data_IF_621383882234
#
_entry.id   IF_621383882234
#
_cell.length_a   1.000
_cell.length_b   1.000
_cell.length_c   1.000
_cell.angle_alpha   90.00
_cell.angle_beta   90.00
_cell.angle_gamma   90.00
#
_symmetry.space_group_name_H-M   'P 1'
#
loop_
_entity.id
_entity.type
_entity.pdbx_description
1 polymer ?
#
# COMPACT_ATOMS: atom_id res chain seq x y z
N UNK A 1 -16.61 8.26 4.20
CA UNK A 1 -16.41 6.56 3.76
C UNK A 1 -16.56 6.82 1.89
N UNK A 2 -15.74 6.69 1.48
CA UNK A 2 -15.79 6.31 -0.57
C UNK A 2 -16.55 5.17 -0.59
N UNK A 3 -17.48 4.97 -1.99
CA UNK A 3 -17.54 4.17 -2.43
C UNK A 3 -16.04 3.29 -3.60
N UNK A 4 -16.34 2.07 -4.28
CA UNK A 4 -15.60 1.20 -4.51
C UNK A 4 -14.84 2.25 -6.33
N UNK A 5 -16.18 2.67 -6.56
CA UNK A 5 -16.17 3.51 -7.77
C UNK A 5 -14.98 4.40 -7.50
N UNK A 6 -15.03 5.05 -6.41
CA UNK A 6 -14.50 6.73 -6.54
C UNK A 6 -12.78 6.50 -5.33
N UNK A 7 -12.84 5.18 -5.25
CA UNK A 7 -11.41 4.61 -4.51
C UNK A 7 -10.33 4.40 -5.88
N UNK A 8 -11.01 3.39 -6.91
CA UNK A 8 -10.29 3.09 -8.33
C UNK A 8 -10.20 4.21 -8.81
N UNK A 9 -10.95 5.06 -9.22
CA UNK A 9 -10.65 6.99 -9.66
C UNK A 9 -9.86 7.38 -8.59
N UNK A 10 -9.63 7.62 -7.56
CA UNK A 10 -8.44 7.66 -7.15
C UNK A 10 -7.34 7.23 -7.21
N UNK A 11 -7.20 5.81 -6.73
CA UNK A 11 -5.77 5.01 -7.07
C UNK A 11 -5.38 5.17 -8.70
N UNK A 12 -6.35 5.03 -9.09
CA UNK A 12 -5.83 4.97 -10.72
C UNK A 12 -5.25 6.49 -11.49
N UNK A 13 -5.16 7.15 -10.20
CA UNK A 13 -4.91 8.65 -10.64
C UNK A 13 -2.86 8.69 -10.07
N UNK A 14 -2.98 7.89 -9.68
CA UNK A 14 -1.26 7.82 -9.21
C UNK A 14 -0.78 7.64 -10.56
N UNK A 15 0.91 7.64 -10.82
CA UNK A 15 1.34 7.07 -11.93
C UNK A 15 2.18 6.03 -11.80
N UNK A 16 1.85 4.59 -11.55
CA UNK A 16 2.10 3.34 -11.57
C UNK A 16 2.87 3.03 -12.10
N UNK A 17 3.53 3.68 -13.29
CA UNK A 17 4.60 3.03 -14.12
C UNK A 17 5.81 3.64 -13.63
N UNK A 18 5.89 4.75 -13.05
CA UNK A 18 6.85 5.38 -12.31
C UNK A 18 7.28 4.36 -11.28
N UNK A 19 6.81 3.30 -10.44
CA UNK A 19 7.02 2.69 -9.93
C UNK A 19 8.19 1.37 -10.23
N UNK A 20 7.97 0.72 -11.81
CA UNK A 20 8.61 0.28 -12.62
C UNK A 20 10.18 0.70 -12.45
N UNK A 21 10.26 2.37 -12.79
CA UNK A 21 11.89 2.71 -13.00
C UNK A 21 12.57 2.76 -11.96
N UNK A 22 11.89 2.52 -10.57
CA UNK A 22 12.55 2.53 -9.05
C UNK A 22 13.03 1.17 -8.18
N UNK A 23 14.83 1.37 -8.72
CA UNK A 23 14.98 -0.29 -8.48
C UNK A 23 14.87 -0.74 -7.04
N UNK A 24 14.60 -2.07 -6.93
CA UNK A 24 14.49 -2.83 -5.63
C UNK A 24 13.27 -3.03 -5.04
N UNK A 25 12.77 -1.94 -5.18
CA UNK A 25 11.67 -1.30 -4.99
C UNK A 25 11.17 -1.90 -3.16
N UNK A 26 12.19 -0.95 -2.29
CA UNK A 26 11.82 -1.27 -0.98
C UNK A 26 10.65 -0.90 -0.20
N UNK A 27 10.46 -1.43 0.43
CA UNK A 27 9.54 -0.65 1.71
C UNK A 27 9.07 0.47 1.63
N UNK A 28 10.29 1.36 2.35
CA UNK A 28 10.57 2.97 2.24
C UNK A 28 10.61 3.49 0.60
N UNK A 29 11.07 2.83 -0.13
CA UNK A 29 10.48 3.12 -1.83
C UNK A 29 9.20 3.27 -1.98
N UNK A 30 8.52 2.03 -2.27
CA UNK A 30 7.24 2.48 -2.12
C UNK A 30 6.28 3.69 -1.25
N UNK A 31 6.52 3.89 -0.18
CA UNK A 31 6.12 4.47 0.96
C UNK A 31 6.50 6.57 -0.15
N UNK A 32 7.74 6.03 0.16
CA UNK A 32 8.14 7.25 -1.06
C UNK A 32 7.63 7.66 -2.19
N UNK A 33 6.87 6.71 -3.05
CA UNK A 33 6.25 6.70 -4.21
C UNK A 33 4.52 7.22 -3.72
N UNK A 34 4.03 6.32 -2.91
CA UNK A 34 2.61 6.86 -2.38
C UNK A 34 2.30 8.20 -2.19
N UNK A 35 3.58 8.72 -1.11
CA UNK A 35 3.59 10.06 -0.44
C UNK A 35 3.93 11.03 -1.54
N UNK A 36 4.75 10.88 -2.50
CA UNK A 36 4.83 11.73 -3.68
C UNK A 36 3.98 11.86 -4.55
N UNK A 37 2.91 10.95 -5.10
CA UNK A 37 2.00 10.74 -6.00
C UNK A 37 0.79 11.48 -5.39
N UNK A 38 0.45 10.74 -3.94
CA UNK A 38 -0.49 11.74 -3.02
C UNK A 38 -0.15 13.29 -3.24
N UNK A 39 0.94 14.21 -2.41
CA UNK A 39 1.12 15.35 -2.43
C UNK A 39 1.04 15.75 -3.47
N UNK A 40 1.59 15.31 -5.32
CA UNK A 40 1.52 15.80 -6.47
C UNK A 40 0.04 16.10 -7.38
N UNK A 41 -1.03 14.93 -6.70
CA UNK A 41 -2.59 15.37 -7.03
C UNK A 41 -3.08 16.41 -6.49
N UNK A 42 -2.76 16.94 -5.14
CA UNK A 42 -3.26 18.63 -4.79
C UNK A 42 -2.00 18.84 -4.11
N UNK A 43 -1.10 19.85 -4.35
CA UNK A 43 0.24 20.01 -3.34
C UNK A 43 -0.50 21.25 -2.28
N UNK A 44 -1.56 22.02 -2.35
CA UNK A 44 -2.36 22.61 -1.72
C UNK A 44 -2.94 22.25 -0.56
N UNK A 45 -3.54 21.37 -0.42
CA UNK A 45 -4.56 20.39 0.31
C UNK A 45 -4.30 19.15 0.76
N UNK A 46 -2.97 18.11 -0.45
CA UNK A 46 -2.81 17.54 0.17
C UNK A 46 -1.40 17.18 1.42
N UNK A 47 -1.28 16.74 2.03
CA UNK A 47 0.20 16.68 3.24
C UNK A 47 -0.40 15.03 3.72
N UNK A 48 0.72 14.67 4.51
CA UNK A 48 0.56 13.63 5.44
C UNK A 48 1.61 13.38 6.58
N UNK A 49 1.53 12.38 7.81
CA UNK A 49 2.50 12.07 8.37
C UNK A 49 3.48 10.42 8.08
N UNK A 50 4.48 11.42 8.40
CA UNK A 50 5.78 10.13 8.27
C UNK A 50 6.26 9.63 9.43
N UNK A 51 5.41 9.41 10.72
CA UNK A 51 5.32 9.16 12.49
C UNK A 51 4.32 9.24 12.50
N UNK A 52 2.99 8.24 12.08
CA UNK A 52 1.63 8.31 12.58
C UNK A 52 1.50 8.00 13.73
N UNK A 53 0.12 9.23 14.19
CA UNK A 53 0.17 8.55 15.43
C UNK A 53 -0.64 7.42 16.01
N UNK A 54 -0.39 6.63 17.06
CA UNK A 54 -0.94 5.38 17.43
C UNK A 54 -2.61 5.56 17.74
N UNK A 55 -2.97 4.59 17.07
CA UNK A 55 -4.33 4.53 17.52
C UNK A 55 -4.72 3.77 18.75
N UNK A 56 -3.78 3.19 19.62
CA UNK A 56 -3.82 3.23 21.04
C UNK A 56 -3.65 4.67 21.89
N UNK A 57 -4.34 4.97 22.46
CA UNK A 57 -3.95 6.42 23.06
C UNK A 57 -3.89 6.12 25.15
N UNK A 58 -2.40 6.00 25.19
CA UNK A 58 -1.20 5.89 25.92
C UNK A 58 -0.47 6.47 25.90
N UNK A 59 0.59 6.61 27.50
CA UNK A 59 1.79 7.26 27.55
C UNK A 59 2.78 5.66 27.50
N UNK A 60 3.54 5.56 26.40
CA UNK A 60 4.72 4.28 25.69
C UNK A 60 4.64 3.87 24.96
N UNK A 61 5.51 3.03 24.30
CA UNK A 61 5.62 2.55 22.80
C UNK A 61 4.92 0.67 23.08
N UNK A 62 4.78 0.58 24.25
CA UNK A 62 4.22 -0.60 24.12
C UNK A 62 2.87 -1.04 23.90
N UNK A 63 3.00 -1.84 22.49
CA UNK A 63 1.30 -2.04 22.01
C UNK A 63 0.93 -0.89 21.34
N UNK A 64 1.99 0.03 20.69
CA UNK A 64 1.50 1.48 19.73
C UNK A 64 1.26 0.45 18.27
N UNK A 65 0.28 0.72 17.81
CA UNK A 65 -0.03 0.08 16.06
C UNK A 65 -0.32 1.79 15.49
N UNK A 66 0.67 1.55 14.90
CA UNK A 66 1.29 2.76 14.07
C UNK A 66 0.91 2.54 12.60
N UNK A 67 0.45 2.68 11.41
CA UNK A 67 0.07 2.85 10.01
C UNK A 67 1.74 3.55 9.31
N UNK A 68 2.73 3.01 8.50
CA UNK A 68 3.22 3.39 7.60
C UNK A 68 3.09 4.90 7.34
N UNK A 69 2.45 5.27 6.94
CA UNK A 69 1.80 6.69 6.58
C UNK A 69 0.47 6.61 6.86
N UNK A 70 0.39 8.36 7.60
CA UNK A 70 -1.46 8.80 6.87
C UNK A 70 -1.13 9.75 6.04
N UNK A 71 -1.96 9.85 5.05
CA UNK A 71 -2.45 10.70 3.80
C UNK A 71 -3.44 11.71 4.60
N UNK A 72 -3.28 13.22 4.91
CA UNK A 72 -4.33 13.71 5.10
C UNK A 72 -5.18 14.24 3.74
N UNK A 73 -5.81 15.31 3.74
CA UNK A 73 -6.23 16.50 2.96
C UNK A 73 -7.29 17.33 3.60
N UNK A 74 -6.63 18.62 3.37
CA UNK A 74 -6.79 19.82 4.42
C UNK A 74 -6.49 19.52 5.31
N UNK A 75 -7.46 19.84 6.49
CA UNK A 75 -7.11 19.79 8.05
C UNK A 75 -7.22 18.43 8.31
N UNK A 76 -7.71 17.59 7.75
CA UNK A 76 -8.01 16.39 8.23
C UNK A 76 -7.12 15.11 7.86
N UNK A 77 -7.11 13.95 8.31
CA UNK A 77 -6.55 12.29 7.81
C UNK A 77 -7.47 11.81 7.32
N UNK A 78 -7.08 11.44 6.21
CA UNK A 78 -7.67 10.64 4.79
C UNK A 78 -7.42 9.01 4.51
N UNK A 79 -6.16 8.65 4.53
CA UNK A 79 -6.38 7.49 4.08
C UNK A 79 -4.77 6.54 4.81
N UNK A 80 -4.81 5.96 5.92
CA UNK A 80 -4.06 5.37 6.35
C UNK A 80 -3.55 4.49 5.38
N UNK A 81 -1.98 4.23 5.44
CA UNK A 81 -1.46 3.24 4.33
C UNK A 81 -0.81 2.41 5.00
N UNK A 82 -0.77 1.16 4.51
CA UNK A 82 0.01 -0.30 5.32
C UNK A 82 0.92 -1.00 3.69
N UNK A 83 2.33 -0.79 3.72
CA UNK A 83 3.46 -1.23 2.89
C UNK A 83 3.29 -2.61 3.61
N UNK A 84 3.30 -3.96 3.48
CA UNK A 84 4.13 -5.25 3.57
C UNK A 84 4.83 -6.02 2.75
N UNK A 85 5.59 -6.67 2.59
CA UNK A 85 6.55 -7.80 2.33
C UNK A 85 6.14 -9.21 2.68
N UNK A 86 5.83 -9.47 4.31
CA UNK A 86 5.74 -10.56 4.83
C UNK A 86 4.11 -11.27 5.00
N UNK A 87 3.96 -12.05 4.50
CA UNK A 87 2.27 -12.42 4.41
C UNK A 87 1.88 -12.75 5.70
N UNK A 88 3.08 -13.17 6.88
CA UNK A 88 2.73 -13.54 7.91
C UNK A 88 2.15 -12.09 8.85
N UNK A 89 2.67 -11.32 8.11
CA UNK A 89 2.54 -9.94 9.18
C UNK A 89 0.76 -9.20 8.33
N UNK A 90 0.26 -9.93 7.20
CA UNK A 90 -0.89 -9.22 6.40
C UNK A 90 -2.03 -9.12 7.28
N UNK A 91 -2.43 -10.18 8.30
CA UNK A 91 -3.15 -9.40 9.31
C UNK A 91 -2.95 -8.84 10.37
N UNK A 92 -2.19 -8.19 10.97
CA UNK A 92 -1.71 -7.74 11.70
C UNK A 92 -1.75 -5.59 11.06
N UNK A 93 -1.56 -6.25 9.88
CA UNK A 93 -1.12 -4.94 8.77
C UNK A 93 -2.72 -4.55 8.57
N UNK A 94 -3.94 -5.00 8.28
CA UNK A 94 -4.81 -5.26 8.14
C UNK A 94 -5.60 -4.65 9.11
N UNK A 95 -5.36 -5.02 10.76
CA UNK A 95 -5.73 -4.54 11.84
C UNK A 95 -5.50 -3.77 11.97
N UNK A 96 -4.25 -2.75 12.18
CA UNK A 96 -4.11 -1.73 12.05
C UNK A 96 -4.72 -0.97 10.96
N UNK A 97 -5.13 -0.93 9.61
CA UNK A 97 -5.92 -0.28 8.95
C UNK A 97 -7.29 -0.05 9.86
N UNK A 98 -8.13 -1.07 10.22
CA UNK A 98 -9.47 -1.12 10.66
C UNK A 98 -9.50 -0.18 11.68
N UNK A 99 -8.15 -0.51 12.88
CA UNK A 99 -8.52 0.09 13.97
C UNK A 99 -8.11 2.09 13.86
N UNK A 100 -8.04 2.36 12.80
CA UNK A 100 -7.93 3.53 12.41
C UNK A 100 -8.99 3.65 11.86
N UNK A 101 -9.96 3.01 11.30
CA UNK A 101 -10.82 3.74 10.55
C UNK A 101 -12.42 3.96 11.57
N UNK A 102 -11.93 2.61 12.59
CA UNK A 102 -12.99 2.13 14.10
C UNK A 102 -12.77 3.83 14.68
N UNK A 103 -11.71 4.33 15.07
CA UNK A 103 -11.29 5.04 15.86
C UNK A 103 -11.81 6.11 15.36
N UNK A 104 -12.76 6.85 15.04
CA UNK A 104 -13.35 8.05 14.42
C UNK A 104 -13.22 9.66 15.36
N UNK A 105 -13.29 9.20 16.54
CA UNK A 105 -12.84 10.38 18.16
C UNK A 105 -11.54 10.79 17.73
N UNK A 106 -10.77 10.31 17.46
CA UNK A 106 -8.99 10.74 16.99
C UNK A 106 -8.73 10.96 15.64
N UNK A 107 -9.68 10.03 14.54
CA UNK A 107 -8.63 9.60 12.99
C UNK A 107 -10.47 10.29 12.12
N UNK A 108 -11.12 10.96 12.86
CA UNK A 108 -12.30 11.56 11.61
C UNK A 108 -12.11 12.60 10.18
N UNK A 109 -12.21 11.89 9.47
CA UNK A 109 -12.46 11.84 8.34
C UNK A 109 -11.87 10.83 7.27
N UNK A 110 -11.18 9.96 7.91
CA UNK A 110 -10.65 8.77 7.12
C UNK A 110 -11.62 7.67 6.40
N UNK A 111 -11.52 7.87 5.19
CA UNK A 111 -12.06 7.77 3.92
C UNK A 111 -12.17 6.14 3.48
N UNK A 112 -11.24 5.66 3.27
CA UNK A 112 -10.76 4.01 3.51
C UNK A 112 -9.10 3.46 4.14
N UNK A 113 -9.25 2.37 3.90
CA UNK A 113 -7.52 2.21 4.29
C UNK A 113 -6.93 1.82 3.12
N UNK A 114 -5.38 1.70 2.37
CA UNK A 114 -4.66 0.94 1.99
C UNK A 114 -3.72 0.21 2.21
N UNK A 115 -3.85 -0.80 1.88
CA UNK A 115 -2.80 -1.91 1.74
C UNK A 115 -2.01 -2.41 0.33
N UNK A 116 -1.06 -1.85 0.69
CA UNK A 116 0.24 -2.09 -0.35
C UNK A 116 1.01 -3.37 -0.08
N UNK A 117 1.15 -4.44 -1.11
CA UNK A 117 1.32 -5.99 -0.81
C UNK A 117 2.29 -6.16 -2.08
N UNK A 118 3.73 -6.76 -1.96
CA UNK A 118 4.75 -7.15 -2.78
C UNK A 118 4.70 -8.68 -2.54
N UNK A 119 4.52 -9.16 -3.82
CA UNK A 119 4.84 -10.46 -4.61
C UNK A 119 6.39 -10.47 -5.40
N UNK A 120 6.97 -11.69 -4.91
CA UNK A 120 8.27 -12.05 -5.25
C UNK A 120 7.48 -13.39 -5.84
N UNK A 121 8.00 -13.40 -7.83
CA UNK A 121 7.31 -14.75 -8.10
C UNK A 121 8.29 -15.90 -8.39
N UNK A 122 9.76 -15.42 -8.21
CA UNK A 122 10.48 -16.34 -8.65
C UNK A 122 12.42 -16.14 -7.36
N UNK A 123 13.06 -17.22 -7.66
CA UNK A 123 14.04 -17.08 -6.56
C UNK A 123 14.30 -17.53 -5.04
N UNK A 124 14.72 -18.06 -4.71
CA UNK A 124 15.30 -19.12 -3.40
C UNK A 124 14.17 -18.43 -2.42
N UNK A 125 13.81 -16.78 -1.84
CA UNK A 125 13.10 -16.41 -1.25
C UNK A 125 11.54 -16.00 -1.98
N UNK A 126 10.90 -16.75 -2.98
CA UNK A 126 9.45 -16.34 -3.10
C UNK A 126 8.85 -16.59 -2.15
N UNK A 127 7.75 -15.11 -2.25
CA UNK A 127 6.70 -15.22 -1.64
C UNK A 127 5.51 -14.91 -2.45
N UNK A 128 3.85 -15.52 -2.46
CA UNK A 128 3.21 -14.98 -3.08
C UNK A 128 1.94 -14.65 -2.23
N UNK A 129 1.57 -13.85 -2.49
CA UNK A 129 0.15 -13.02 -1.51
C UNK A 129 -0.77 -14.24 -1.68
N UNK A 130 -1.74 -14.26 -0.49
CA UNK A 130 -2.43 -15.31 -0.39
C UNK A 130 -3.69 -14.32 -0.50
N UNK A 131 -3.94 -13.97 -2.13
CA UNK A 131 -5.06 -12.91 -2.34
C UNK A 131 -6.27 -13.06 -1.42
N UNK A 132 -6.67 -14.68 -1.78
CA UNK A 132 -8.15 -15.31 -1.36
C UNK A 132 -8.50 -15.34 0.37
N UNK A 133 -7.19 -15.24 1.07
CA UNK A 133 -7.20 -15.36 2.37
C UNK A 133 -7.40 -13.47 2.70
N UNK A 134 -6.64 -12.78 2.41
CA UNK A 134 -6.48 -11.27 2.31
C UNK A 134 -8.07 -10.88 2.27
N UNK A 135 -8.39 -11.25 0.76
CA UNK A 135 -9.61 -10.41 0.68
C UNK A 135 -10.62 -11.33 1.22
N UNK A 136 -10.71 -12.57 1.77
CA UNK A 136 -11.69 -12.74 3.03
C UNK A 136 -12.05 -11.85 4.46
N UNK A 137 -10.56 -11.88 4.66
CA UNK A 137 -10.57 -10.80 6.03
C UNK A 137 -11.35 -9.37 5.62
N UNK A 138 -11.01 -9.01 4.42
CA UNK A 138 -11.42 -7.70 4.24
C UNK A 138 -13.36 -7.58 3.99
N UNK A 139 -13.50 -8.83 3.79
CA UNK A 139 -14.75 -8.91 3.24
C UNK A 139 -15.67 -9.84 4.93
N UNK A 140 -15.19 -10.09 5.79
CA UNK A 140 -15.64 -10.68 6.97
C UNK A 140 -15.86 -9.64 7.79
N UNK A 141 -15.29 -8.71 7.64
CA UNK A 141 -15.05 -6.99 8.45
C UNK A 141 -16.54 -5.88 8.05
N UNK A 142 -16.94 -6.47 7.15
CA UNK A 142 -18.05 -5.65 5.91
C UNK A 142 -18.48 -4.40 6.13
N UNK A 143 -18.34 -3.98 6.86
CA UNK A 143 -18.23 -2.23 7.55
C UNK A 143 -17.16 -1.42 6.83
N UNK A 144 -15.77 -1.84 6.23
CA UNK A 144 -14.60 -0.67 6.12
C UNK A 144 -14.21 -1.28 4.24
N UNK A 145 -14.22 0.71 4.15
CA UNK A 145 -13.67 0.49 2.80
C UNK A 145 -12.21 0.15 2.81
N UNK A 146 -11.65 -0.45 1.70
CA UNK A 146 -10.39 -1.43 1.55
C UNK A 146 -10.07 -1.32 0.55
N UNK A 147 -8.90 -0.71 -0.04
CA UNK A 147 -7.66 -1.13 -1.15
C UNK A 147 -7.04 -1.75 -1.02
N UNK A 148 -6.78 -2.61 -1.81
CA UNK A 148 -5.66 -3.58 -1.57
C UNK A 148 -4.85 -3.77 -3.13
N UNK A 149 -3.44 -3.18 -2.95
CA UNK A 149 -2.69 -3.14 -4.09
C UNK A 149 -1.82 -4.23 -4.03
N UNK A 150 -1.26 -4.40 -5.23
CA UNK A 150 -0.07 -6.10 -5.29
C UNK A 150 0.88 -5.83 -6.33
N UNK A 151 2.09 -5.42 -6.02
CA UNK A 151 2.79 -5.67 -6.73
C UNK A 151 3.70 -6.93 -7.47
N UNK A 152 3.92 -7.39 -8.45
CA UNK A 152 4.32 -8.52 -9.01
C UNK A 152 5.29 -8.26 -9.51
N UNK A 153 6.71 -8.82 -8.38
CA UNK A 153 8.30 -9.20 -9.18
C UNK A 153 8.41 -10.43 -9.69
N UNK A 154 9.03 -10.23 -11.10
CA UNK A 154 9.98 -11.37 -11.57
C UNK A 154 11.43 -11.30 -11.45
N UNK A 155 12.46 -11.93 -11.85
CA UNK A 155 13.73 -11.83 -12.13
C UNK A 155 13.69 -11.29 -13.34
N UNK A 156 14.37 -9.97 -13.27
CA UNK A 156 15.13 -9.46 -13.91
C UNK A 156 16.25 -10.32 -14.85
N UNK A 157 16.43 -10.29 -16.37
CA UNK A 157 16.92 -10.43 -17.38
C UNK A 157 18.20 -9.32 -17.00
N UNK A 158 19.51 -9.23 -16.69
CA UNK A 158 20.82 -8.02 -16.42
C UNK A 158 21.58 -8.63 -17.48
N UNK A 159 22.23 -7.43 -18.25
CA UNK A 159 23.44 -7.69 -19.02
C UNK A 159 24.40 -7.54 -18.77
N UNK A 160 25.30 -6.77 -19.31
CA UNK A 160 26.73 -6.34 -19.19
C UNK A 160 27.19 -5.24 -19.24
N UNK A 161 25.72 -4.22 -18.92
CA UNK A 161 25.79 -3.05 -18.87
C UNK A 161 26.89 -2.03 -17.75
N UNK A 162 26.80 -1.21 -17.78
CA UNK A 162 27.88 -0.35 -16.26
C UNK A 162 26.32 -0.37 -15.18
N UNK A 163 25.22 -0.39 -15.94
CA UNK A 163 24.14 0.23 -14.65
C UNK A 163 23.54 -1.57 -14.40
N UNK A 164 23.89 -2.35 -15.26
CA UNK A 164 23.27 -3.70 -15.01
C UNK A 164 24.31 -4.16 -13.85
N UNK A 165 25.47 -4.16 -13.72
CA UNK A 165 26.78 -4.17 -13.45
C UNK A 165 26.11 -3.66 -11.75
N UNK A 166 25.89 -2.58 -11.43
CA UNK A 166 25.44 -1.73 -10.37
C UNK A 166 24.26 -2.53 -9.91
N UNK A 167 23.06 -2.77 -10.96
CA UNK A 167 21.92 -3.15 -10.00
C UNK A 167 22.77 -5.20 -9.80
N UNK A 168 23.48 -5.72 -10.24
CA UNK A 168 23.72 -7.17 -10.23
C UNK A 168 23.78 -6.80 -8.07
N UNK A 169 24.89 -5.76 -8.27
CA UNK A 169 25.38 -5.46 -6.35
C UNK A 169 24.20 -5.23 -5.32
N UNK A 170 23.08 -4.92 -5.81
CA UNK A 170 21.87 -4.80 -5.19
C UNK A 170 21.05 -5.74 -4.62
N UNK A 171 20.75 -6.08 -3.35
CA UNK A 171 19.90 -7.11 -3.13
C UNK A 171 18.60 -7.13 -2.96
N UNK A 172 18.06 -6.37 -3.60
CA UNK A 172 16.33 -6.34 -4.02
C UNK A 172 16.60 -6.02 -5.74
N UNK A 173 17.61 -5.72 -6.32
CA UNK A 173 17.78 -5.56 -7.83
C UNK A 173 17.24 -6.42 -9.09
N UNK A 174 17.61 -7.69 -8.36
CA UNK A 174 17.42 -8.57 -8.99
C UNK A 174 15.81 -8.85 -9.40
N UNK A 175 15.29 -7.99 -9.46
CA UNK A 175 13.68 -8.04 -9.84
C UNK A 175 13.12 -6.86 -10.19
N UNK A 176 12.44 -7.29 -11.12
CA UNK A 176 11.24 -6.08 -12.02
C UNK A 176 9.85 -6.32 -11.66
N UNK A 177 9.24 -5.27 -11.62
CA UNK A 177 7.68 -5.15 -11.29
C UNK A 177 7.45 -5.83 -12.81
N UNK A 178 6.40 -6.82 -13.00
CA UNK A 178 5.71 -7.03 -14.23
C UNK A 178 4.53 -6.91 -14.10
N UNK A 179 3.66 -6.68 -12.74
CA UNK A 179 2.25 -6.21 -12.81
C UNK A 179 2.08 -5.62 -11.44
N UNK A 180 0.80 -4.42 -11.64
CA UNK A 180 0.75 -3.66 -9.99
C UNK A 180 -1.33 -3.84 -10.65
N UNK A 181 -1.09 -5.03 -9.58
CA UNK A 181 -3.23 -5.02 -9.42
C UNK A 181 -3.41 -4.57 -8.11
N UNK A 182 -4.71 -4.38 -8.62
CA UNK A 182 -5.28 -3.99 -7.58
C UNK A 182 -6.57 -5.00 -7.24
N UNK A 183 -7.56 -4.63 -5.86
CA UNK A 183 -8.82 -4.77 -5.33
C UNK A 183 -9.63 -4.05 -4.24
N UNK A 184 -10.57 -3.72 -4.65
CA UNK A 184 -11.24 -2.89 -3.33
C UNK A 184 -12.32 -3.46 -3.25
N UNK A 185 -12.90 -3.17 -2.02
CA UNK A 185 -14.04 -3.38 -1.27
C UNK A 185 -14.43 -2.40 -0.11
N UNK A 186 -15.56 -1.48 -0.79
CA UNK A 186 -16.18 -0.90 -0.02
C UNK A 186 -17.42 -1.29 1.32
N UNK A 187 -17.41 -0.43 1.59
CA UNK A 187 -18.45 -0.68 3.37
C UNK A 187 -20.28 -0.77 2.82
N UNK A 188 -20.29 -1.14 1.85
CA UNK A 188 -21.55 -1.59 1.07
C UNK A 188 -21.27 -2.89 0.66
N UNK A 189 -20.33 -3.49 0.47
CA UNK A 189 -19.65 -5.01 -0.17
C UNK A 189 -19.77 -4.72 -1.34
N UNK A 190 -19.97 -3.50 -2.03
CA UNK A 190 -19.15 -3.70 -3.48
C UNK A 190 -17.99 -4.18 -3.55
N UNK A 191 -17.54 -4.54 -4.98
CA UNK A 191 -16.13 -4.95 -5.39
C UNK A 191 -15.61 -4.55 -6.47
N UNK A 192 -14.77 -3.71 -6.52
CA UNK A 192 -13.89 -3.77 -8.11
C UNK A 192 -12.62 -4.09 -7.64
N UNK A 193 -12.07 -4.81 -9.07
CA UNK A 193 -10.73 -5.38 -9.24
C UNK A 193 -10.22 -4.89 -10.72
N UNK A 194 -8.84 -5.33 -10.89
CA UNK A 194 -8.01 -4.84 -12.27
C UNK A 194 -6.76 -4.75 -12.13
N UNK A 195 -6.33 -4.07 -12.99
CA UNK A 195 -5.09 -3.77 -13.24
C UNK A 195 -4.50 -2.42 -12.92
N UNK A 196 -3.43 -1.99 -12.49
CA UNK A 196 -2.85 -0.29 -12.17
C UNK A 196 -1.71 -0.55 -13.20
N UNK A 197 -1.14 -1.50 -13.70
CA UNK A 197 0.22 -1.63 -14.65
C UNK A 197 0.52 -2.71 -15.26
N UNK A 198 1.37 -3.02 -16.22
CA UNK A 198 1.75 -4.22 -16.75
C UNK A 198 2.65 -3.83 -17.70
N UNK A 199 3.58 -4.70 -17.71
CA UNK A 199 4.94 -4.35 -18.68
C UNK A 199 4.46 -5.27 -19.81
#
# INVERSE_FOLDING_TARGET
MLNAEQIEELIKKFEWGFLHNMYGHAHSSIIGFISTQWISLDPNVNSLFDGVPSTVIGKGRIGQKNSDILLCREDKPYMPVEVETLVEKYDDKLDTLFDYIDNKPVFDGIEFGLFFMTNRCTGPTKYKHNWDRIKKEVINRKKYSIALVSIVKCKSELSNTCLDSLRKRNDYSSYEITSIDYWIHDKNGKIKEGRLWSK
#
